data_IF_521755725377
#
_entry.id   IF_521755725377
#
_cell.length_a   1.000
_cell.length_b   1.000
_cell.length_c   1.000
_cell.angle_alpha   90.00
_cell.angle_beta   90.00
_cell.angle_gamma   90.00
#
_symmetry.space_group_name_H-M   'P 1'
#
loop_
_entity.id
_entity.type
_entity.pdbx_description
1 polymer ?
#
# COMPACT_ATOMS: atom_id res chain seq x y z
N UNK A 1 8.30 47.86 40.16
CA UNK A 1 9.10 46.84 39.43
C UNK A 1 9.08 45.82 39.34
N UNK A 2 8.48 44.79 38.16
CA UNK A 2 8.04 43.24 38.26
C UNK A 2 8.52 43.05 37.13
N UNK A 3 9.78 42.23 36.91
CA UNK A 3 10.13 41.62 35.45
C UNK A 3 9.54 40.27 35.57
N UNK A 4 9.10 40.48 34.02
CA UNK A 4 8.33 39.38 33.19
C UNK A 4 9.39 38.52 32.50
N UNK A 5 10.13 37.07 33.38
CA UNK A 5 10.60 36.42 32.45
C UNK A 5 10.11 35.68 31.87
N UNK A 6 10.10 35.79 30.50
CA UNK A 6 9.28 35.58 29.39
C UNK A 6 10.69 34.36 28.60
N UNK A 7 9.74 32.63 28.94
CA UNK A 7 10.49 31.51 28.80
C UNK A 7 10.29 31.41 27.82
N UNK A 8 11.25 31.77 26.65
CA UNK A 8 11.46 30.97 25.18
C UNK A 8 11.30 29.86 25.07
N UNK A 9 10.49 29.13 24.67
CA UNK A 9 10.56 27.82 24.52
C UNK A 9 11.00 28.04 22.83
N UNK A 10 12.44 27.62 22.99
CA UNK A 10 12.72 27.62 21.25
C UNK A 10 12.68 26.45 20.74
N UNK A 11 11.81 26.17 20.03
CA UNK A 11 11.18 25.29 19.46
C UNK A 11 12.56 24.66 18.18
N UNK A 12 13.25 24.14 18.39
CA UNK A 12 15.06 23.56 17.22
C UNK A 12 13.82 23.28 16.41
N UNK A 13 14.60 23.80 14.97
CA UNK A 13 14.52 23.77 13.92
C UNK A 13 14.24 22.33 13.62
N UNK A 14 12.93 22.07 13.36
CA UNK A 14 13.07 20.11 12.68
C UNK A 14 13.91 20.00 11.62
N UNK A 15 15.21 19.57 12.11
CA UNK A 15 15.95 19.14 10.77
C UNK A 15 15.87 18.10 9.47
N UNK A 16 15.57 18.73 8.20
CA UNK A 16 15.04 17.60 7.74
C UNK A 16 16.12 16.34 7.65
N UNK A 17 15.22 15.25 7.90
CA UNK A 17 15.67 13.95 8.22
C UNK A 17 15.62 13.25 6.52
N UNK A 18 16.39 11.98 5.95
CA UNK A 18 15.95 11.51 5.31
C UNK A 18 15.49 10.56 4.97
N UNK A 19 14.36 9.68 4.80
CA UNK A 19 13.74 8.62 4.71
C UNK A 19 13.94 8.16 3.06
N UNK A 20 13.42 7.04 3.16
CA UNK A 20 13.30 5.70 1.88
C UNK A 20 12.31 4.82 2.18
N UNK A 21 11.48 5.16 1.15
CA UNK A 21 10.84 3.69 0.71
C UNK A 21 10.98 2.82 -0.45
N UNK A 22 10.54 1.48 -0.27
CA UNK A 22 10.78 0.11 -1.23
C UNK A 22 9.47 0.04 -1.24
N UNK A 23 9.46 -0.43 -2.58
CA UNK A 23 7.78 -1.10 -2.70
C UNK A 23 7.97 -1.94 -3.82
N UNK A 24 7.37 -3.12 -3.73
CA UNK A 24 7.35 -4.19 -4.67
C UNK A 24 5.96 -4.80 -4.98
N UNK A 25 5.42 -4.96 -6.11
CA UNK A 25 4.20 -5.16 -6.87
C UNK A 25 4.70 -6.69 -6.99
N UNK A 26 3.97 -7.86 -6.72
CA UNK A 26 4.03 -9.39 -6.89
C UNK A 26 2.82 -9.85 -6.61
N UNK A 27 2.78 -11.05 -7.75
CA UNK A 27 1.72 -12.02 -7.81
C UNK A 27 1.96 -12.39 -6.13
N UNK A 28 0.60 -12.79 -6.04
CA UNK A 28 0.55 -13.20 -4.56
C UNK A 28 0.73 -14.66 -4.60
N UNK A 29 0.24 -15.89 -5.47
CA UNK A 29 1.08 -16.87 -5.66
C UNK A 29 2.67 -17.53 -5.60
N UNK A 30 3.24 -16.17 -5.61
CA UNK A 30 4.90 -16.00 -5.58
C UNK A 30 5.34 -15.78 -3.93
N UNK A 31 4.47 -14.81 -3.32
CA UNK A 31 4.38 -14.55 -1.46
C UNK A 31 4.27 -16.08 -0.90
N UNK A 32 3.19 -16.33 -1.49
CA UNK A 32 2.70 -17.90 -0.46
C UNK A 32 3.59 -19.10 -1.16
N UNK A 33 4.44 -18.93 -1.80
CA UNK A 33 5.55 -19.79 -1.82
C UNK A 33 6.17 -20.06 -1.03
N UNK A 34 6.48 -18.27 -0.11
CA UNK A 34 7.98 -18.58 0.71
C UNK A 34 7.22 -19.15 1.72
N UNK A 35 5.99 -18.66 2.30
CA UNK A 35 5.04 -18.03 3.59
C UNK A 35 4.71 -20.00 4.30
N UNK A 36 4.60 -20.25 5.26
CA UNK A 36 4.04 -21.13 6.02
C UNK A 36 2.71 -20.67 6.45
N UNK A 37 1.77 -21.61 6.19
CA UNK A 37 0.18 -20.87 6.64
C UNK A 37 0.27 -20.37 7.79
N UNK A 38 1.60 -20.31 9.09
CA UNK A 38 0.92 -19.33 10.48
C UNK A 38 1.29 -18.00 9.88
N UNK A 39 2.42 -18.43 8.86
CA UNK A 39 2.60 -16.29 8.38
C UNK A 39 1.51 -15.57 7.59
N UNK A 40 0.30 -16.65 7.09
CA UNK A 40 -0.59 -16.28 6.68
C UNK A 40 -1.69 -15.34 7.54
N UNK A 41 -1.62 -15.58 8.52
CA UNK A 41 -2.28 -14.94 9.92
C UNK A 41 -1.93 -13.27 9.75
N UNK A 42 -2.94 -12.12 10.05
CA UNK A 42 -2.78 -10.94 10.48
C UNK A 42 -1.74 -10.47 11.10
N UNK A 43 -1.06 -9.65 10.80
CA UNK A 43 0.08 -9.99 11.60
C UNK A 43 1.26 -10.07 11.95
N UNK A 44 0.91 -11.57 11.09
CA UNK A 44 1.93 -12.37 11.85
C UNK A 44 3.49 -12.01 10.77
N UNK A 45 4.67 -12.57 11.58
CA UNK A 45 6.47 -12.42 11.43
C UNK A 45 6.45 -13.72 11.04
N UNK A 46 7.74 -14.03 10.32
CA UNK A 46 8.01 -14.96 10.35
C UNK A 46 9.37 -15.42 8.97
N UNK A 47 10.55 -16.44 8.99
CA UNK A 47 11.14 -16.55 7.96
C UNK A 47 11.25 -16.43 6.84
N UNK A 48 9.74 -16.67 6.41
CA UNK A 48 8.98 -16.58 4.97
C UNK A 48 9.08 -15.26 4.48
N UNK A 49 8.69 -14.61 5.20
CA UNK A 49 8.71 -13.31 5.13
C UNK A 49 10.06 -12.28 4.94
N UNK A 50 11.07 -12.84 5.75
CA UNK A 50 12.48 -12.53 5.48
C UNK A 50 12.40 -13.01 4.42
N UNK A 51 12.59 -14.08 4.17
CA UNK A 51 13.27 -14.38 2.63
C UNK A 51 12.68 -13.86 1.84
N UNK A 52 11.35 -13.49 2.18
CA UNK A 52 10.75 -12.41 0.34
C UNK A 52 11.78 -11.14 0.58
N UNK A 53 11.37 -10.70 2.05
CA UNK A 53 12.29 -9.47 2.17
C UNK A 53 13.91 -9.74 1.33
N UNK A 54 14.57 -10.38 1.72
CA UNK A 54 16.29 -10.80 1.68
C UNK A 54 16.43 -10.96 -0.12
N UNK A 55 15.06 -12.13 -0.39
CA UNK A 55 15.37 -12.24 -2.11
C UNK A 55 14.95 -10.95 -3.04
N UNK A 56 14.25 -9.88 -2.39
CA UNK A 56 14.18 -8.49 -3.15
C UNK A 56 15.34 -7.51 -2.51
N UNK A 57 15.52 -7.66 -1.70
CA UNK A 57 16.91 -6.58 -1.51
C UNK A 57 18.37 -6.94 -2.46
N UNK A 58 18.63 -8.31 -2.49
CA UNK A 58 19.55 -9.08 -3.34
C UNK A 58 18.93 -9.26 -4.70
N UNK A 59 17.76 -8.53 -5.46
CA UNK A 59 17.22 -8.45 -6.64
C UNK A 59 17.51 -10.26 -7.37
N UNK A 60 17.01 -11.11 -6.11
CA UNK A 60 17.23 -12.99 -6.06
C UNK A 60 15.66 -13.45 -6.84
N UNK A 61 14.68 -12.69 -6.53
CA UNK A 61 13.42 -12.81 -6.99
C UNK A 61 13.38 -12.94 -8.36
N UNK A 62 12.87 -13.67 -8.55
CA UNK A 62 12.31 -14.13 -10.20
C UNK A 62 11.61 -12.68 -11.02
N UNK A 63 12.10 -12.50 -12.26
CA UNK A 63 11.43 -11.09 -12.60
C UNK A 63 10.24 -11.04 -13.11
N UNK A 64 9.99 -12.64 -13.70
CA UNK A 64 8.08 -12.63 -13.73
C UNK A 64 7.21 -12.64 -12.32
N UNK A 65 7.83 -12.79 -11.57
CA UNK A 65 6.91 -12.30 -10.59
C UNK A 65 6.72 -10.40 -10.29
N UNK A 66 7.18 -10.34 -10.32
CA UNK A 66 7.05 -8.49 -10.51
C UNK A 66 5.86 -8.39 -11.62
N UNK A 67 5.38 -7.38 -10.87
CA UNK A 67 3.97 -6.34 -11.55
C UNK A 67 4.55 -5.02 -11.63
N UNK A 68 5.54 -5.16 -13.14
CA UNK A 68 6.23 -3.57 -13.37
C UNK A 68 4.86 -2.56 -13.53
N UNK A 69 3.62 -2.97 -14.13
CA UNK A 69 2.47 -2.27 -14.17
C UNK A 69 1.86 -2.00 -13.13
N UNK A 70 2.19 -2.02 -11.64
CA UNK A 70 1.66 -1.72 -10.67
C UNK A 70 2.99 -0.75 -9.90
N UNK A 71 3.34 0.51 -10.42
CA UNK A 71 3.92 1.45 -10.63
C UNK A 71 3.94 2.31 -8.65
N UNK A 72 4.50 2.75 -8.05
CA UNK A 72 4.91 3.63 -6.59
C UNK A 72 4.66 4.66 -7.25
N UNK A 73 3.97 5.89 -6.95
CA UNK A 73 3.77 6.80 -7.60
C UNK A 73 3.45 7.97 -6.53
N UNK A 74 4.08 9.10 -6.27
CA UNK A 74 3.26 10.68 -5.27
C UNK A 74 2.31 10.73 -5.91
N UNK A 75 1.30 11.13 -4.79
CA UNK A 75 -0.01 12.06 -5.27
C UNK A 75 0.10 13.25 -5.19
N UNK A 76 -0.80 13.60 -6.14
CA UNK A 76 -0.55 15.53 -5.54
C UNK A 76 -0.98 16.12 -4.53
N UNK A 77 -0.27 17.03 -4.11
CA UNK A 77 -0.41 18.21 -3.14
C UNK A 77 -2.07 18.27 -2.94
N UNK A 78 -3.02 18.35 -3.39
CA UNK A 78 -4.54 18.26 -2.89
C UNK A 78 -4.74 16.90 -1.99
N UNK A 79 -4.43 15.67 -2.89
CA UNK A 79 -4.44 14.75 -2.87
C UNK A 79 -3.46 14.61 -1.04
N UNK A 80 -2.71 14.53 -1.27
CA UNK A 80 -1.79 14.34 0.12
C UNK A 80 -2.37 15.16 1.07
N UNK A 81 -3.12 15.85 1.37
CA UNK A 81 -3.31 17.06 2.19
C UNK A 81 -4.82 16.99 2.51
N UNK A 82 -5.78 16.03 1.92
CA UNK A 82 -6.93 14.96 2.02
C UNK A 82 -6.73 14.19 2.99
N UNK A 83 -5.75 13.27 2.53
CA UNK A 83 -5.04 12.41 3.37
C UNK A 83 -4.35 12.42 4.75
N UNK A 84 -4.06 13.54 4.92
CA UNK A 84 -3.69 14.43 6.49
C UNK A 84 -2.33 14.77 6.24
N UNK A 85 -1.48 14.08 5.26
CA UNK A 85 0.04 14.31 5.37
C UNK A 85 0.15 15.52 4.00
N UNK A 86 1.68 15.70 3.49
CA UNK A 86 2.29 16.24 2.51
C UNK A 86 2.54 15.32 1.57
N UNK A 87 2.40 16.44 -0.09
CA UNK A 87 3.40 15.76 -1.04
C UNK A 87 4.88 15.60 -1.16
N UNK A 88 5.11 14.50 -1.71
CA UNK A 88 6.33 14.48 -2.06
C UNK A 88 6.65 14.65 -3.30
N UNK A 89 7.70 15.26 -3.54
CA UNK A 89 8.84 15.67 -4.84
C UNK A 89 9.85 15.04 -5.08
N UNK A 90 10.09 13.53 -5.38
CA UNK A 90 11.16 12.76 -5.34
C UNK A 90 10.99 11.71 -6.39
N UNK A 91 12.57 11.54 -7.36
CA UNK A 91 12.33 10.77 -8.03
C UNK A 91 12.03 9.14 -7.93
N UNK A 92 11.48 8.53 -8.52
CA UNK A 92 10.96 7.07 -7.80
C UNK A 92 11.48 6.66 -9.07
N UNK A 93 12.98 5.29 -8.42
CA UNK A 93 13.58 4.62 -9.40
C UNK A 93 12.48 2.85 -9.52
N UNK A 94 12.23 2.69 -10.87
CA UNK A 94 10.96 1.84 -10.98
C UNK A 94 11.88 0.33 -10.60
N UNK A 95 11.36 -0.44 -10.09
CA UNK A 95 11.51 -2.07 -9.76
C UNK A 95 11.51 -2.69 -11.01
N UNK A 96 12.74 -4.01 -11.37
CA UNK A 96 12.61 -4.38 -12.79
C UNK A 96 12.86 -3.55 -13.66
N UNK A 97 12.69 -2.22 -14.05
CA UNK A 97 13.23 -1.44 -14.54
C UNK A 97 14.70 -0.56 -14.38
N UNK A 98 14.41 0.00 -13.69
CA UNK A 98 15.68 0.86 -13.47
C UNK A 98 16.30 0.49 -11.89
N UNK A 99 15.98 -0.55 -11.63
CA UNK A 99 16.31 -1.52 -10.15
C UNK A 99 15.91 -2.35 -10.46
N UNK A 100 16.70 -4.05 -9.64
CA UNK A 100 16.35 -5.15 -9.63
C UNK A 100 14.93 -5.55 -9.41
N UNK A 101 14.77 -4.76 -8.57
CA UNK A 101 13.36 -5.38 -7.58
C UNK A 101 12.50 -4.67 -6.96
N UNK A 102 12.94 -3.55 -6.62
CA UNK A 102 11.95 -2.83 -5.69
C UNK A 102 11.54 -1.43 -6.37
N UNK A 103 10.62 -0.54 -6.62
CA UNK A 103 10.31 0.70 -6.44
C UNK A 103 10.68 1.39 -5.71
N UNK A 104 11.90 2.27 -5.93
CA UNK A 104 12.54 3.11 -5.09
C UNK A 104 12.36 4.81 -4.89
N UNK A 105 12.21 4.99 -3.77
CA UNK A 105 12.18 7.05 -3.46
C UNK A 105 12.89 6.95 -2.25
N UNK A 106 13.30 8.32 -2.37
CA UNK A 106 14.57 8.59 -1.53
C UNK A 106 14.36 9.99 -1.06
N UNK A 107 13.75 11.00 0.00
CA UNK A 107 13.60 12.11 0.17
C UNK A 107 13.74 12.63 1.64
N UNK A 108 13.55 13.98 1.68
CA UNK A 108 14.28 14.82 2.64
C UNK A 108 12.78 15.16 3.65
N UNK A 109 12.32 14.79 4.46
CA UNK A 109 11.15 14.80 5.11
C UNK A 109 11.10 15.65 6.27
N UNK A 110 9.92 15.99 6.94
CA UNK A 110 10.28 16.52 8.30
C UNK A 110 9.57 15.82 9.98
N UNK A 111 10.15 16.07 10.51
CA UNK A 111 9.25 14.43 11.34
C UNK A 111 8.43 15.23 12.27
N UNK A 112 7.50 14.50 12.35
CA UNK A 112 5.96 14.43 12.28
C UNK A 112 4.96 14.91 11.86
N UNK A 113 5.45 15.09 10.36
CA UNK A 113 4.92 14.85 8.85
C UNK A 113 4.20 13.55 8.42
N UNK A 114 3.61 13.19 7.71
CA UNK A 114 2.86 11.95 6.87
C UNK A 114 3.36 12.24 5.63
N UNK A 115 4.16 11.13 4.84
CA UNK A 115 4.05 11.27 3.66
C UNK A 115 3.10 10.58 2.58
N UNK A 116 2.69 10.72 1.58
CA UNK A 116 1.36 9.79 0.44
C UNK A 116 1.66 9.24 -0.77
N UNK A 117 1.82 7.84 -0.86
CA UNK A 117 2.14 7.39 -2.09
C UNK A 117 1.17 6.39 -2.21
N UNK A 118 0.98 6.27 -3.45
CA UNK A 118 -0.31 5.82 -4.15
C UNK A 118 0.46 4.54 -5.63
N UNK A 119 0.72 2.95 -4.77
CA UNK A 119 0.22 2.18 -6.00
C UNK A 119 -1.03 1.87 -6.95
N UNK A 120 -1.27 1.86 -8.12
CA UNK A 120 -2.42 1.87 -8.79
C UNK A 120 -1.97 1.21 -9.98
N UNK A 121 -2.72 0.98 -10.66
CA UNK A 121 -2.41 0.21 -11.70
C UNK A 121 -2.33 1.74 -13.11
N UNK A 122 -0.91 1.05 -14.32
CA UNK A 122 -1.19 1.81 -15.42
C UNK A 122 -0.65 0.95 -16.38
N UNK A 123 -1.86 1.80 -17.14
CA UNK A 123 -2.17 1.22 -18.42
C UNK A 123 -3.44 0.03 -18.71
N UNK A 124 -3.43 -0.35 -19.92
CA UNK A 124 -4.68 -1.72 -19.90
C UNK A 124 -4.15 -3.15 -19.74
N UNK A 125 -4.28 -3.14 -18.22
CA UNK A 125 -3.80 -4.25 -17.38
C UNK A 125 -5.18 -5.40 -17.26
N UNK A 126 -4.62 -6.52 -16.54
CA UNK A 126 -5.71 -7.47 -16.25
C UNK A 126 -6.14 -6.77 -14.46
N UNK A 127 -7.52 -6.85 -14.82
CA UNK A 127 -8.08 -7.11 -13.35
C UNK A 127 -7.79 -7.76 -12.38
N UNK A 128 -6.98 -6.90 -10.88
CA UNK A 128 -6.43 -7.82 -10.15
C UNK A 128 -6.68 -7.36 -8.58
N UNK A 129 -7.59 -7.96 -7.83
CA UNK A 129 -7.19 -7.66 -6.53
C UNK A 129 -6.07 -7.69 -5.61
N UNK A 130 -5.76 -6.21 -4.71
CA UNK A 130 -4.86 -6.96 -3.80
C UNK A 130 -5.77 -7.69 -2.38
N UNK A 131 -4.38 -8.76 -2.06
CA UNK A 131 -5.09 -9.63 -1.45
C UNK A 131 -4.41 -9.47 0.14
N UNK A 132 -3.29 -9.19 0.36
CA UNK A 132 -2.22 -9.02 1.21
C UNK A 132 -1.15 -7.82 1.08
N UNK A 133 -0.94 -7.53 1.80
CA UNK A 133 0.09 -6.26 2.16
C UNK A 133 1.12 -6.76 3.16
N UNK A 134 2.77 -7.37 2.48
CA UNK A 134 3.41 -6.87 3.79
C UNK A 134 4.29 -5.68 4.29
N UNK A 135 4.66 -5.66 5.53
CA UNK A 135 4.90 -3.89 5.30
C UNK A 135 6.27 -3.99 6.72
N UNK A 136 7.31 -3.46 6.60
CA UNK A 136 8.29 -3.57 7.51
C UNK A 136 8.55 -1.70 7.83
N UNK A 137 8.50 -1.71 8.75
CA UNK A 137 9.07 0.19 9.38
C UNK A 137 9.88 -0.09 10.26
N UNK A 138 9.56 0.28 11.75
CA UNK A 138 10.18 0.00 12.89
C UNK A 138 10.44 -1.58 13.54
N UNK A 139 9.50 -2.39 13.43
CA UNK A 139 9.58 -3.46 13.22
C UNK A 139 10.36 -4.83 12.62
N UNK A 140 9.91 -5.94 12.93
CA UNK A 140 9.89 -7.02 12.03
C UNK A 140 8.93 -6.66 10.66
N UNK A 141 9.19 -7.73 9.48
CA UNK A 141 8.58 -7.41 8.28
C UNK A 141 7.31 -8.74 9.05
N UNK A 142 6.25 -7.49 8.71
CA UNK A 142 4.66 -8.62 8.93
C UNK A 142 3.68 -8.55 7.74
N UNK A 143 3.00 -9.80 7.62
CA UNK A 143 1.75 -9.38 6.64
C UNK A 143 0.63 -9.38 7.40
N UNK A 144 0.13 -8.40 6.92
CA UNK A 144 -1.26 -8.15 6.92
C UNK A 144 -2.71 -8.46 5.93
N UNK A 145 -3.57 -8.53 6.27
CA UNK A 145 -4.87 -8.46 5.09
C UNK A 145 -5.64 -7.26 5.10
N UNK A 146 -5.78 -6.52 3.88
CA UNK A 146 -6.85 -5.59 4.24
C UNK A 146 -8.18 -6.07 4.80
N UNK A 147 -8.39 -5.00 6.35
CA UNK A 147 -10.10 -5.05 6.65
C UNK A 147 -10.76 -3.83 6.81
N UNK A 148 -12.20 -3.85 6.64
CA UNK A 148 -12.70 -2.91 7.33
C UNK A 148 -13.03 -2.88 8.53
N UNK A 149 -12.49 -1.87 9.17
CA UNK A 149 -12.91 -1.67 10.86
C UNK A 149 -14.89 -1.31 10.98
N UNK A 150 -14.76 -2.20 11.93
CA UNK A 150 -16.14 -2.29 12.54
C UNK A 150 -16.05 -2.76 14.24
N UNK A 151 -15.28 -3.12 14.68
CA UNK A 151 -15.14 -3.02 16.40
C UNK A 151 -14.54 -2.13 17.05
N UNK A 152 -14.18 -0.83 16.04
CA UNK A 152 -13.22 0.23 16.66
C UNK A 152 -11.58 -0.18 17.29
N UNK A 153 -11.21 -0.99 16.81
CA UNK A 153 -9.47 -1.27 16.86
C UNK A 153 -8.79 -0.86 15.57
N UNK A 154 -8.07 -0.81 15.81
CA UNK A 154 -7.43 0.33 14.42
C UNK A 154 -6.63 -1.37 13.81
N UNK A 155 -6.36 -0.79 12.62
CA UNK A 155 -5.84 -2.04 11.55
C UNK A 155 -4.85 -1.14 10.82
N UNK A 156 -3.39 -2.09 10.86
CA UNK A 156 -2.33 -1.75 10.13
C UNK A 156 -2.94 -1.25 8.65
N UNK A 157 -3.58 -2.20 7.72
CA UNK A 157 -4.13 -2.11 6.48
C UNK A 157 -5.76 -1.94 6.59
N UNK A 158 -6.02 -1.02 6.64
CA UNK A 158 -7.28 -0.60 6.26
C UNK A 158 -7.73 -0.46 4.78
N UNK A 159 -9.18 -1.55 4.59
CA UNK A 159 -10.02 -1.51 3.12
C UNK A 159 -10.97 -0.48 3.49
N UNK A 160 -10.93 0.15 2.26
CA UNK A 160 -12.07 0.98 1.98
C UNK A 160 -12.39 0.72 0.07
N UNK A 161 -14.17 1.58 0.05
CA UNK A 161 -14.44 0.93 -1.37
C UNK A 161 -13.92 2.41 -2.10
N UNK A 162 -13.67 2.08 -3.50
CA UNK A 162 -13.11 3.21 -4.04
C UNK A 162 -13.98 4.45 -4.46
N UNK A 163 -14.87 4.18 -4.36
CA UNK A 163 -16.07 5.23 -4.70
C UNK A 163 -16.20 6.32 -3.51
N UNK A 164 -15.89 5.82 -2.38
CA UNK A 164 -16.14 6.37 -1.46
C UNK A 164 -15.17 7.29 -1.09
N UNK A 165 -13.66 6.49 -1.30
CA UNK A 165 -12.79 6.59 -1.54
C UNK A 165 -12.49 8.93 -1.98
N UNK A 166 -12.87 8.38 -3.38
CA UNK A 166 -12.51 9.18 -3.96
C UNK A 166 -13.75 10.83 -4.31
N UNK A 167 -14.72 10.25 -3.25
CA UNK A 167 -15.22 10.74 -3.10
C UNK A 167 -14.96 12.03 -1.89
N UNK A 168 -14.44 11.29 -0.99
CA UNK A 168 -14.32 12.35 0.07
C UNK A 168 -12.61 13.10 0.41
N UNK A 169 -11.86 12.42 -0.63
CA UNK A 169 -10.78 12.66 -1.33
C UNK A 169 -11.05 14.31 -2.39
N UNK A 170 -12.01 14.36 -2.87
CA UNK A 170 -12.29 15.71 -3.12
C UNK A 170 -12.71 16.49 -2.89
N UNK A 171 -13.23 16.44 -1.46
CA UNK A 171 -13.79 17.00 -0.24
C UNK A 171 -12.77 17.13 1.04
N UNK A 172 -11.44 17.26 0.37
CA UNK A 172 -10.05 17.05 1.41
C UNK A 172 -10.46 16.16 2.65
N UNK A 173 -10.81 15.37 3.22
CA UNK A 173 -11.58 14.91 4.36
C UNK A 173 -11.63 13.75 4.81
N UNK A 174 -10.83 13.04 3.67
CA UNK A 174 -10.53 11.15 3.96
C UNK A 174 -9.49 11.06 5.40
N UNK A 175 -9.10 11.71 5.65
CA UNK A 175 -7.91 11.30 6.75
C UNK A 175 -8.48 11.31 8.30
N UNK A 176 -9.39 12.52 8.46
CA UNK A 176 -10.68 12.46 9.49
C UNK A 176 -11.72 11.89 9.72
N UNK A 177 -12.62 11.48 8.59
CA UNK A 177 -13.56 10.70 8.48
C UNK A 177 -13.35 9.07 8.51
N UNK A 178 -11.91 8.63 7.63
CA UNK A 178 -11.83 7.28 8.06
C UNK A 178 -10.47 7.13 8.58
N UNK A 179 -9.61 7.59 8.12
CA UNK A 179 -7.85 7.13 8.72
C UNK A 179 -7.99 7.24 9.75
N UNK A 180 -7.84 8.58 10.14
CA UNK A 180 -6.93 9.13 11.52
C UNK A 180 -7.82 7.62 12.59
N UNK A 181 -8.82 7.67 13.25
CA UNK A 181 -9.23 6.59 13.93
C UNK A 181 -8.82 5.38 13.60
N UNK A 182 -9.08 4.82 12.35
CA UNK A 182 -8.95 3.07 11.89
C UNK A 182 -7.33 2.79 11.99
N UNK A 183 -6.69 3.60 11.27
CA UNK A 183 -5.35 3.21 10.75
C UNK A 183 -4.46 3.05 11.94
N UNK A 184 -3.58 2.06 12.45
CA UNK A 184 -2.68 1.59 12.74
C UNK A 184 -1.21 2.45 12.54
N UNK A 185 -0.13 3.11 12.82
CA UNK A 185 0.73 4.26 12.42
C UNK A 185 2.19 3.23 13.27
N UNK A 186 1.77 2.85 14.43
CA UNK A 186 2.66 2.43 15.28
C UNK A 186 3.95 2.20 14.74
N UNK A 187 4.31 1.42 13.38
CA UNK A 187 5.46 1.18 12.98
C UNK A 187 5.89 2.31 12.07
N UNK A 188 5.20 3.38 11.81
CA UNK A 188 6.00 4.34 10.60
C UNK A 188 4.99 4.32 9.63
N UNK A 189 4.73 2.52 9.26
CA UNK A 189 4.05 2.82 7.95
C UNK A 189 2.63 2.20 8.26
N UNK A 190 1.73 2.48 7.41
CA UNK A 190 0.46 1.50 7.26
C UNK A 190 -0.24 1.97 5.19
N UNK A 191 -1.18 1.34 5.43
CA UNK A 191 -1.68 1.33 4.09
C UNK A 191 -3.36 1.22 4.16
N UNK A 192 -3.50 1.56 2.93
CA UNK A 192 -5.39 1.77 2.39
C UNK A 192 -5.35 1.33 1.29
N UNK A 193 -5.80 0.42 1.41
CA UNK A 193 -6.35 -0.79 0.13
C UNK A 193 -7.56 0.02 -0.68
N UNK A 194 -7.91 0.32 -1.81
CA UNK A 194 -8.74 0.55 -2.37
C UNK A 194 -9.61 -0.75 -2.88
N UNK A 195 -10.72 -1.11 -2.57
CA UNK A 195 -11.43 -2.11 -3.35
C UNK A 195 -12.26 -1.68 -4.13
N UNK A 196 -11.81 -1.94 -5.55
CA UNK A 196 -12.54 -1.75 -6.81
C UNK A 196 -14.04 -2.55 -6.62
N UNK A 197 -15.56 -2.05 -6.60
CA UNK A 197 -17.08 -2.36 -7.29
C UNK A 197 -16.83 -2.93 -8.15
N UNK A 198 -16.27 -2.56 -9.07
CA UNK A 198 -16.19 -3.29 -10.92
C UNK A 198 -15.37 -4.00 -10.94
N UNK A 199 -15.58 -5.41 -11.28
CA UNK A 199 -14.63 -6.37 -11.41
C UNK A 199 -13.36 -6.56 -12.20
N UNK A 200 -13.99 -5.25 -13.29
CA UNK A 200 -13.06 -5.16 -14.23
C UNK A 200 -11.77 -3.78 -14.00
N UNK A 201 -12.15 -3.92 -13.19
CA UNK A 201 -11.10 -2.54 -12.53
C UNK A 201 -10.16 -3.39 -11.52
N UNK A 202 -8.99 -3.07 -11.79
CA UNK A 202 -7.88 -3.38 -10.40
C UNK A 202 -7.92 -2.50 -9.03
N UNK A 203 -7.50 -2.90 -7.85
CA UNK A 203 -7.38 -2.25 -6.52
C UNK A 203 -6.43 -1.43 -6.62
N UNK A 204 -6.30 -0.28 -5.48
CA UNK A 204 -4.84 0.65 -5.36
C UNK A 204 -4.77 0.34 -3.98
N UNK A 205 -3.72 1.06 -3.72
CA UNK A 205 -3.50 0.94 -2.47
C UNK A 205 -2.71 2.25 -2.03
N UNK A 206 -2.88 3.44 -1.19
CA UNK A 206 -2.45 4.17 -0.63
C UNK A 206 -1.13 3.59 0.36
N UNK A 207 0.03 4.16 0.69
CA UNK A 207 0.94 3.71 1.82
C UNK A 207 0.95 5.39 2.14
N UNK A 208 0.95 5.18 3.53
CA UNK A 208 1.77 6.21 4.81
C UNK A 208 2.24 5.55 5.28
N UNK A 209 3.29 6.89 5.45
CA UNK A 209 4.73 6.59 6.17
C UNK A 209 4.54 8.06 6.98
N UNK A 210 4.53 7.43 8.17
CA UNK A 210 4.65 8.28 9.27
C UNK A 210 6.34 9.35 9.85
N UNK A 211 7.05 10.35 9.54
CA UNK A 211 8.22 10.53 9.76
C UNK A 211 8.66 10.89 11.10
N UNK A 212 9.12 9.81 11.43
CA UNK A 212 10.36 10.31 12.72
C UNK A 212 10.91 10.93 13.03
N UNK A 213 11.86 11.14 13.98
CA UNK A 213 12.69 11.72 14.06
C UNK A 213 14.35 11.57 14.04
N UNK A 214 14.29 10.39 13.34
CA UNK A 214 15.71 9.89 12.64
C UNK A 214 15.64 9.07 11.48
N UNK A 215 16.64 9.03 10.81
CA UNK A 215 16.19 8.19 8.67
C UNK A 215 15.75 6.76 9.24
N UNK A 216 14.86 6.93 8.29
CA UNK A 216 14.56 5.48 8.47
C UNK A 216 14.10 4.97 6.92
N UNK A 217 13.75 3.23 6.58
CA UNK A 217 13.47 2.75 5.88
C UNK A 217 12.64 1.97 5.97
N UNK A 218 11.58 2.27 4.93
CA UNK A 218 10.37 1.58 5.25
C UNK A 218 10.22 0.57 3.87
N UNK A 219 9.27 -0.50 4.22
CA UNK A 219 9.48 -1.45 2.60
C UNK A 219 8.23 -1.97 2.82
N UNK A 220 7.28 -2.17 1.58
CA UNK A 220 5.96 -2.35 1.32
C UNK A 220 5.87 -3.77 0.26
N UNK A 221 5.27 -4.62 0.61
CA UNK A 221 5.25 -5.51 -1.00
C UNK A 221 3.85 -5.93 -1.33
N UNK A 222 3.37 -5.28 -1.95
CA UNK A 222 1.79 -5.47 -2.37
C UNK A 222 1.50 -6.98 -3.24
N UNK A 223 0.93 -7.68 -2.84
CA UNK A 223 0.07 -9.11 -3.48
C UNK A 223 -0.88 -8.97 -4.18
N UNK A 224 -0.63 -8.96 -5.71
CA UNK A 224 -1.98 -8.89 -6.68
C UNK A 224 -2.38 -10.66 -7.11
N UNK A 225 -3.23 -10.79 -7.08
CA UNK A 225 -4.59 -12.01 -7.51
C UNK A 225 -5.25 -11.50 -8.64
N UNK A 226 -5.44 -12.29 -9.89
CA UNK A 226 -6.50 -11.86 -10.66
C UNK A 226 -7.69 -12.40 -10.25
N UNK A 227 -8.73 -11.02 -10.45
CA UNK A 227 -9.78 -11.45 -10.09
C UNK A 227 -10.66 -12.43 -10.92
N UNK A 228 -11.52 -13.32 -10.41
CA UNK A 228 -12.49 -14.52 -10.58
C UNK A 228 -13.77 -13.34 -11.24
N UNK A 229 -12.95 -13.42 -13.11
CA UNK A 229 -14.16 -12.64 -13.38
C UNK A 229 -15.18 -13.90 -14.13
N UNK A 230 -16.33 -14.13 -13.85
CA UNK A 230 -17.06 -15.20 -14.58
C UNK A 230 -17.48 -14.75 -15.88
N UNK A 231 -16.38 -14.57 -16.83
CA UNK A 231 -16.53 -14.44 -18.45
C UNK A 231 -17.49 -15.24 -18.54
N UNK A 232 -19.00 -15.20 -18.67
CA UNK A 232 -20.19 -15.77 -19.37
C UNK A 232 -19.56 -15.70 -20.73
N UNK A 233 -19.15 -16.16 -21.17
CA UNK A 233 -18.73 -16.55 -22.73
C UNK A 233 -19.96 -16.45 -23.42
N UNK A 234 -20.58 -15.55 -24.85
CA UNK A 234 -21.51 -15.75 -24.75
C UNK A 234 -21.17 -16.96 -25.79
N UNK A 235 -21.59 -18.01 -25.67
CA UNK A 235 -22.01 -18.74 -26.54
C UNK A 235 -21.65 -20.33 -25.41
N UNK A 236 -21.88 -20.36 -24.55
CA UNK A 236 -21.94 -22.02 -23.27
C UNK A 236 -23.27 -22.09 -23.63
N UNK A 237 -24.21 -22.01 -24.41
CA UNK A 237 -25.64 -22.59 -24.27
C UNK A 237 -25.35 -24.08 -24.34
N UNK A 238 -26.08 -24.48 -23.59
CA UNK A 238 -26.68 -25.85 -22.96
C UNK A 238 -27.25 -26.25 -24.46
N UNK A 239 -27.00 -27.40 -25.41
CA UNK A 239 -27.73 -27.64 -26.46
C UNK A 239 -28.43 -28.79 -25.81
N UNK A 240 -29.93 -28.14 -25.69
CA UNK A 240 -30.98 -29.05 -25.47
C UNK A 240 -31.49 -29.24 -26.47
N UNK A 241 -30.80 -30.59 -27.13
CA UNK A 241 -32.01 -31.41 -28.80
C UNK A 241 -33.07 -32.05 -28.40
N UNK A 242 -33.94 -30.81 -28.83
CA UNK A 242 -35.36 -31.77 -29.26
C UNK A 242 -35.50 -32.66 -29.94
N UNK A 243 -35.79 -33.41 -29.84
CA UNK A 243 -35.98 -34.72 -31.10
C UNK A 243 -37.25 -34.42 -31.31
N UNK A 244 -37.53 -33.79 -32.80
CA UNK A 244 -38.59 -34.22 -33.11
C UNK A 244 -39.40 -35.68 -33.65
N UNK A 245 -40.32 -36.61 -33.16
CA UNK A 245 -40.22 -37.49 -33.85
C UNK A 245 -41.33 -37.35 -35.02
N UNK A 246 -41.15 -37.69 -36.07
CA UNK A 246 -42.22 -38.02 -36.93
C UNK A 246 -43.16 -39.18 -37.18
#
# INVERSE_FOLDING_TARGET
MVGFVALLLTGAPAHAVEYRLLVASIFDRALTSFVSSAELYDGASGPGLDKVEQSLDAGAIDRGVIIEQRPLRSVPASIARAWGGVNVAADILRGGIDTPSWDEVRWQGKPGERSIWVVKSSGNVRPQQIVRVVLKGAGPVRLFQPFTVTNGNKVTVLQLPMPLMAFHESHGNVWDKFVAKNLDLRQGIGAVVGLSDNALFPDLVYLIVDQGDTPATFKAVITWRDRNIDREAPGGGTFIRIRYNH
#
